data_IF_546466926569
#
_entry.id   IF_546466926569
#
_cell.length_a   1.000
_cell.length_b   1.000
_cell.length_c   1.000
_cell.angle_alpha   90.00
_cell.angle_beta   90.00
_cell.angle_gamma   90.00
#
_symmetry.space_group_name_H-M   'P 1'
#
loop_
_entity.id
_entity.type
_entity.pdbx_description
1 polymer ?
#
# COMPACT_ATOMS: atom_id res chain seq x y z
N UNK A 1 4.42 28.98 -10.25
CA UNK A 1 4.46 28.40 -8.70
C UNK A 1 3.34 27.24 -8.76
N UNK A 2 3.89 26.06 -8.70
CA UNK A 2 2.79 24.61 -8.90
C UNK A 2 1.81 24.45 -7.56
N UNK A 3 0.88 25.60 -7.78
CA UNK A 3 -0.70 25.09 -6.29
C UNK A 3 -0.88 23.68 -6.02
N UNK A 4 -0.54 22.50 -6.98
CA UNK A 4 -0.81 20.97 -6.74
C UNK A 4 0.15 20.97 -5.85
N UNK A 5 1.59 20.48 -6.13
CA UNK A 5 2.58 20.64 -5.82
C UNK A 5 2.93 21.26 -4.19
N UNK A 6 2.23 22.54 -4.34
CA UNK A 6 2.73 23.09 -2.54
C UNK A 6 1.26 22.57 -1.73
N UNK A 7 0.27 22.33 -2.11
CA UNK A 7 -0.91 21.55 -1.69
C UNK A 7 -0.72 19.77 -1.07
N UNK A 8 0.12 19.46 -1.91
CA UNK A 8 0.60 17.86 -1.51
C UNK A 8 1.82 18.22 -0.90
N UNK A 9 2.49 19.15 -0.38
CA UNK A 9 3.29 19.41 0.30
C UNK A 9 2.95 19.77 2.18
N UNK A 10 2.00 20.48 1.33
CA UNK A 10 1.24 20.72 2.79
C UNK A 10 0.40 19.26 3.25
N UNK A 11 -0.32 18.90 2.79
CA UNK A 11 -0.45 17.76 3.22
C UNK A 11 -0.17 16.77 3.77
N UNK A 12 1.37 16.17 3.63
CA UNK A 12 2.50 15.37 3.93
C UNK A 12 2.48 16.04 5.20
N UNK A 13 2.89 17.32 5.61
CA UNK A 13 3.40 18.26 6.57
C UNK A 13 2.17 18.17 7.71
N UNK A 14 1.00 18.46 7.51
CA UNK A 14 -0.21 18.13 8.33
C UNK A 14 0.17 16.80 8.80
N UNK A 15 -0.20 15.73 7.81
CA UNK A 15 -0.30 14.22 8.09
C UNK A 15 0.59 14.13 9.23
N UNK A 16 1.95 13.81 8.96
CA UNK A 16 2.89 13.55 9.92
C UNK A 16 2.96 14.22 11.20
N UNK A 17 2.49 15.98 11.35
CA UNK A 17 2.09 15.98 12.72
C UNK A 17 1.20 15.44 12.86
N UNK A 18 -0.34 15.04 12.45
CA UNK A 18 -1.39 14.66 12.60
C UNK A 18 -1.48 13.44 13.60
N UNK A 19 -0.55 12.61 12.93
CA UNK A 19 0.11 10.63 13.38
C UNK A 19 0.58 11.31 14.39
N UNK A 20 1.53 12.61 14.57
CA UNK A 20 1.92 12.87 15.83
C UNK A 20 1.00 13.00 16.99
N UNK A 21 -0.08 13.35 16.95
CA UNK A 21 -0.91 14.09 18.14
C UNK A 21 -0.51 16.11 17.97
N UNK A 22 0.91 16.11 17.17
CA UNK A 22 1.34 17.80 17.71
C UNK A 22 1.25 18.35 15.94
N UNK A 23 -0.46 18.67 15.52
CA UNK A 23 -0.60 19.84 15.06
C UNK A 23 -0.40 21.09 15.31
N UNK A 24 0.30 21.86 14.10
CA UNK A 24 0.07 23.06 14.52
C UNK A 24 -1.16 23.91 13.52
N UNK A 25 -1.72 25.01 13.90
CA UNK A 25 -2.69 25.60 13.85
C UNK A 25 -3.05 26.62 12.67
N UNK A 26 -2.16 27.07 12.17
CA UNK A 26 -1.74 27.67 10.77
C UNK A 26 -1.92 26.52 9.58
N UNK A 27 -1.08 25.29 9.59
CA UNK A 27 -1.32 24.37 8.76
C UNK A 27 -2.55 23.63 8.60
N UNK A 28 -3.02 23.66 9.90
CA UNK A 28 -4.70 22.64 9.75
C UNK A 28 -5.64 23.01 9.29
N UNK A 29 -5.50 25.08 9.27
CA UNK A 29 -6.43 26.31 8.89
C UNK A 29 -6.04 26.47 7.14
N UNK A 30 -4.72 25.99 6.74
CA UNK A 30 -4.22 26.14 5.57
C UNK A 30 -4.76 25.15 4.83
N UNK A 31 -4.77 24.01 5.46
CA UNK A 31 -5.50 22.57 4.58
C UNK A 31 -6.96 22.49 4.33
N UNK A 32 -7.53 22.98 5.48
CA UNK A 32 -9.35 23.33 5.41
C UNK A 32 -9.33 24.29 4.32
N UNK A 33 -8.87 25.28 4.18
CA UNK A 33 -8.97 26.42 3.59
C UNK A 33 -9.13 25.89 2.41
N UNK A 34 -7.87 24.96 2.18
CA UNK A 34 -7.58 24.85 0.88
C UNK A 34 -8.27 23.71 -0.13
N UNK A 35 -8.81 22.54 0.45
CA UNK A 35 -10.09 22.03 0.66
C UNK A 35 -11.35 22.77 0.41
N UNK A 36 -11.98 23.53 1.24
CA UNK A 36 -12.90 24.36 1.27
C UNK A 36 -13.18 25.18 0.10
N UNK A 37 -11.73 25.84 -0.85
CA UNK A 37 -12.28 25.98 -2.07
C UNK A 37 -12.63 25.22 -3.33
N UNK A 38 -12.52 24.11 -2.71
CA UNK A 38 -12.55 23.15 -3.68
C UNK A 38 -14.00 22.66 -3.97
N UNK A 39 -14.36 22.50 -2.28
CA UNK A 39 -15.61 21.54 -1.44
C UNK A 39 -16.20 22.51 -0.37
N UNK A 40 -16.46 23.47 -1.28
CA UNK A 40 -17.03 24.61 0.01
C UNK A 40 -17.94 24.39 0.96
N UNK A 41 -18.73 23.22 1.11
CA UNK A 41 -19.90 22.40 1.76
C UNK A 41 -19.01 21.42 3.02
N UNK A 42 -17.91 21.02 2.49
CA UNK A 42 -17.66 19.83 3.57
C UNK A 42 -17.24 20.28 5.04
N UNK A 43 -18.60 19.70 5.54
CA UNK A 43 -18.27 19.78 6.72
C UNK A 43 -17.01 19.35 7.92
N UNK A 44 -16.35 18.82 7.59
CA UNK A 44 -15.00 18.31 8.53
C UNK A 44 -14.10 19.49 8.15
N UNK A 45 -14.04 19.81 6.65
CA UNK A 45 -13.05 20.96 6.40
C UNK A 45 -13.50 22.36 7.33
N UNK A 46 -14.57 22.44 7.51
CA UNK A 46 -15.53 23.76 7.91
C UNK A 46 -15.07 23.42 9.60
N UNK A 47 -15.36 22.41 10.19
CA UNK A 47 -15.48 22.35 11.84
C UNK A 47 -13.42 22.44 11.87
N UNK A 48 -13.07 21.76 11.31
CA UNK A 48 -11.63 21.63 11.03
C UNK A 48 -10.57 23.38 11.02
N UNK A 49 -11.29 24.15 10.01
CA UNK A 49 -11.09 25.30 10.09
C UNK A 49 -11.18 26.18 11.11
N UNK A 50 -12.19 25.81 11.42
CA UNK A 50 -12.87 26.50 12.93
C UNK A 50 -12.91 26.22 14.18
N UNK A 51 -12.04 24.82 14.51
CA UNK A 51 -10.77 24.70 15.50
C UNK A 51 -9.87 24.67 15.77
N UNK A 52 -9.14 25.58 14.41
CA UNK A 52 -7.84 25.69 14.17
C UNK A 52 -8.13 27.57 14.51
N UNK A 53 -9.00 28.00 13.71
CA UNK A 53 -9.09 29.80 14.01
C UNK A 53 -8.85 29.83 15.94
N UNK A 54 -9.48 28.86 16.63
CA UNK A 54 -9.53 28.91 18.30
C UNK A 54 -8.29 28.59 18.90
N UNK A 55 -7.59 27.51 17.65
CA UNK A 55 -6.41 27.22 18.29
C UNK A 55 -6.11 26.34 19.90
N UNK A 56 -7.35 25.90 20.70
CA UNK A 56 -7.47 25.71 21.87
C UNK A 56 -6.38 24.56 22.08
N UNK A 57 -5.45 24.42 23.27
CA UNK A 57 -4.33 23.31 23.67
C UNK A 57 -5.10 22.03 24.02
N UNK A 58 -6.74 22.31 24.13
CA UNK A 58 -7.54 20.96 24.64
C UNK A 58 -7.98 20.29 23.63
N UNK A 59 -8.05 20.86 22.38
CA UNK A 59 -8.31 20.34 21.33
C UNK A 59 -7.82 19.99 20.63
N UNK A 60 -6.33 20.03 20.51
CA UNK A 60 -5.31 19.27 19.77
C UNK A 60 -5.51 18.00 18.82
N UNK A 61 -5.89 17.19 19.79
CA UNK A 61 -5.80 15.85 19.26
C UNK A 61 -7.02 15.63 18.86
N UNK A 62 -8.30 16.05 18.81
CA UNK A 62 -9.60 16.37 18.05
C UNK A 62 -9.04 16.88 16.40
N UNK A 63 -8.43 18.34 16.66
CA UNK A 63 -8.33 18.89 16.01
C UNK A 63 -6.80 17.77 14.90
N UNK A 64 -6.35 16.75 15.10
CA UNK A 64 -5.22 15.88 14.81
C UNK A 64 -6.27 14.96 13.88
N UNK A 65 -7.22 14.42 14.75
CA UNK A 65 -8.10 13.11 14.32
C UNK A 65 -9.07 13.94 13.17
N UNK A 66 -9.43 15.36 13.20
CA UNK A 66 -10.33 15.77 11.88
C UNK A 66 -9.56 16.19 10.47
N UNK A 67 -8.02 16.42 11.10
CA UNK A 67 -7.02 16.96 10.25
C UNK A 67 -6.65 15.56 9.25
N UNK A 68 -6.79 14.08 9.69
CA UNK A 68 -6.81 12.60 9.02
C UNK A 68 -8.14 12.52 7.95
N UNK A 69 -9.17 13.24 8.52
CA UNK A 69 -10.40 12.94 8.15
C UNK A 69 -10.32 13.29 6.75
N UNK A 70 -10.03 14.53 7.19
CA UNK A 70 -9.84 16.18 5.89
C UNK A 70 -9.13 15.31 4.80
N UNK A 71 -7.72 15.01 4.85
CA UNK A 71 -6.67 14.32 4.36
C UNK A 71 -7.01 13.42 3.47
N UNK A 72 -7.96 12.32 4.23
CA UNK A 72 -8.48 11.26 3.54
C UNK A 72 -9.78 11.62 2.46
N UNK A 73 -10.13 12.42 2.70
CA UNK A 73 -11.35 12.81 2.05
C UNK A 73 -10.61 14.20 0.59
N UNK A 74 -9.38 14.20 1.06
CA UNK A 74 -9.31 14.96 -0.01
C UNK A 74 -8.40 14.20 -1.03
N UNK A 75 -8.31 12.89 -1.14
CA UNK A 75 -7.53 11.72 -1.63
C UNK A 75 -6.28 11.57 -1.47
N UNK A 76 -5.85 12.40 -0.22
CA UNK A 76 -4.40 12.42 0.12
C UNK A 76 -4.04 11.10 0.64
N UNK A 77 -2.80 9.80 0.23
CA UNK A 77 -2.08 9.07 0.09
C UNK A 77 -0.59 9.07 0.53
N UNK A 78 -0.83 8.66 2.06
CA UNK A 78 0.49 8.93 2.43
C UNK A 78 1.57 7.54 2.06
N UNK A 79 2.76 7.92 1.49
CA UNK A 79 4.04 7.05 0.57
C UNK A 79 5.06 6.68 1.95
N UNK A 80 5.35 5.83 1.86
CA UNK A 80 6.73 5.24 2.64
C UNK A 80 7.78 5.77 3.47
N UNK A 81 7.41 7.18 3.24
CA UNK A 81 8.07 8.14 3.73
C UNK A 81 7.15 8.67 5.01
N UNK A 82 6.14 8.83 4.81
CA UNK A 82 5.02 9.24 5.92
C UNK A 82 4.69 7.76 6.84
N UNK A 83 4.36 6.75 6.65
CA UNK A 83 4.46 5.56 6.89
C UNK A 83 5.66 4.31 6.77
N UNK A 84 6.60 4.65 7.15
CA UNK A 84 7.82 3.76 6.85
C UNK A 84 7.50 1.76 7.78
N UNK A 85 6.85 2.18 8.13
CA UNK A 85 6.39 0.67 8.75
C UNK A 85 5.70 0.01 7.74
N UNK A 86 4.84 0.33 6.74
CA UNK A 86 4.48 0.14 5.62
C UNK A 86 5.45 -0.85 5.05
N UNK A 87 6.69 0.02 4.14
CA UNK A 87 7.49 -0.94 3.70
C UNK A 87 8.23 -1.72 4.18
N UNK A 88 8.50 -2.05 5.67
CA UNK A 88 9.09 -2.86 6.89
C UNK A 88 7.83 -4.49 6.39
N UNK A 89 6.64 -3.97 6.60
CA UNK A 89 5.20 -4.96 6.56
C UNK A 89 5.61 -5.61 4.33
N UNK A 90 5.80 -4.79 3.57
CA UNK A 90 5.57 -5.72 2.15
C UNK A 90 7.01 -6.16 2.25
N UNK A 91 8.32 -6.03 2.84
CA UNK A 91 9.22 -6.62 2.91
C UNK A 91 9.07 -7.85 3.64
N UNK A 92 8.28 -8.36 4.63
CA UNK A 92 8.10 -9.15 5.12
C UNK A 92 6.97 -10.04 4.46
N UNK A 93 6.18 -9.71 4.11
CA UNK A 93 6.06 -10.41 2.64
C UNK A 93 6.29 -11.00 1.82
N UNK A 94 7.29 -9.88 1.24
CA UNK A 94 8.52 -10.64 -0.03
C UNK A 94 9.14 -11.75 0.66
N UNK A 95 9.58 -11.75 1.86
CA UNK A 95 10.13 -12.97 2.37
C UNK A 95 9.28 -14.27 2.20
N UNK A 96 7.69 -14.17 3.01
CA UNK A 96 7.24 -15.08 2.39
C UNK A 96 7.07 -15.68 0.88
N UNK A 97 6.96 -14.83 0.00
CA UNK A 97 6.88 -15.18 -1.34
C UNK A 97 8.22 -15.63 -2.18
N UNK A 98 9.52 -15.36 -1.58
CA UNK A 98 10.59 -15.79 -1.97
C UNK A 98 10.87 -17.55 -1.20
N UNK A 99 9.76 -17.80 -0.06
CA UNK A 99 9.72 -19.44 0.26
C UNK A 99 8.63 -19.86 -0.51
N UNK A 100 8.09 -19.31 -1.56
CA UNK A 100 7.17 -20.38 -2.62
C UNK A 100 8.21 -20.39 -3.98
N UNK A 101 8.59 -19.14 -4.10
CA UNK A 101 10.15 -19.52 -4.98
C UNK A 101 10.93 -20.08 -5.14
N UNK A 102 11.63 -20.45 -3.74
CA UNK A 102 12.40 -21.49 -3.73
C UNK A 102 11.93 -22.80 -3.46
N UNK A 103 10.65 -23.05 -3.15
CA UNK A 103 9.85 -24.58 -3.02
C UNK A 103 9.46 -24.86 -4.18
N UNK A 104 9.19 -23.97 -5.20
CA UNK A 104 9.00 -24.16 -6.76
C UNK A 104 9.87 -24.69 -7.40
N UNK A 105 11.36 -24.57 -6.96
CA UNK A 105 12.65 -25.12 -7.58
C UNK A 105 13.06 -24.02 -8.41
N UNK A 106 13.10 -22.87 -8.71
CA UNK A 106 13.52 -21.91 -8.58
C UNK A 106 14.81 -21.48 -7.59
N UNK A 107 16.32 -20.79 -8.77
CA UNK A 107 17.28 -20.61 -7.76
C UNK A 107 17.17 -19.48 -6.98
N UNK A 108 16.60 -18.72 -7.27
CA UNK A 108 16.87 -17.08 -6.86
C UNK A 108 15.65 -16.61 -6.45
N UNK A 109 15.28 -15.93 -5.06
CA UNK A 109 14.22 -15.12 -5.06
C UNK A 109 14.22 -13.58 -5.95
N UNK A 110 13.22 -12.57 -5.81
CA UNK A 110 12.77 -11.50 -5.57
C UNK A 110 13.40 -10.64 -4.75
N UNK A 111 13.43 -9.31 -5.20
CA UNK A 111 13.76 -8.38 -3.87
C UNK A 111 12.83 -7.53 -4.30
N UNK A 112 12.81 -6.54 -3.18
CA UNK A 112 11.65 -5.33 -3.40
C UNK A 112 12.95 -4.04 -3.73
N UNK A 113 12.26 -3.18 -4.51
CA UNK A 113 12.67 -2.32 -5.42
C UNK A 113 11.89 -0.95 -5.06
N UNK A 114 12.35 -0.20 -4.07
CA UNK A 114 11.44 1.64 -3.97
C UNK A 114 11.26 2.70 -4.71
N UNK A 115 10.18 2.90 -4.96
CA UNK A 115 10.58 4.06 -5.54
C UNK A 115 9.30 5.36 -5.44
N UNK A 116 8.28 5.60 -5.95
CA UNK A 116 7.16 5.87 -5.80
C UNK A 116 6.43 4.72 -4.93
N UNK A 117 6.31 3.62 -5.94
CA UNK A 117 5.91 2.10 -5.73
C UNK A 117 7.15 1.34 -5.50
N UNK A 118 6.82 0.45 -4.67
CA UNK A 118 7.07 -0.75 -4.51
C UNK A 118 7.24 -2.17 -5.88
N UNK A 119 8.63 -2.38 -5.82
CA UNK A 119 8.44 -3.32 -7.45
C UNK A 119 9.41 -4.48 -7.05
N UNK A 120 9.02 -5.58 -6.99
CA UNK A 120 9.22 -6.97 -7.18
C UNK A 120 10.39 -6.90 -8.25
N UNK A 121 11.64 -7.07 -8.02
CA UNK A 121 12.65 -7.24 -9.38
C UNK A 121 13.25 -8.68 -9.11
N UNK A 122 13.22 -9.38 -10.26
CA UNK A 122 13.95 -10.98 -10.38
C UNK A 122 15.75 -10.77 -10.26
N UNK A 123 16.03 -11.90 -10.25
CA UNK A 123 17.44 -12.20 -10.46
C UNK A 123 18.15 -11.34 -11.73
N UNK A 124 17.53 -11.37 -12.67
CA UNK A 124 18.14 -10.85 -13.85
C UNK A 124 17.65 -9.72 -14.35
N UNK A 125 17.24 -8.61 -13.23
CA UNK A 125 16.89 -7.36 -12.82
C UNK A 125 15.55 -7.20 -13.37
N UNK A 126 14.95 -8.21 -14.37
CA UNK A 126 13.43 -7.45 -14.75
C UNK A 126 12.08 -7.48 -13.61
N UNK A 127 11.73 -6.21 -13.68
CA UNK A 127 10.33 -5.88 -12.78
C UNK A 127 9.21 -6.20 -13.28
N UNK A 128 8.03 -6.25 -12.98
CA UNK A 128 6.81 -6.83 -13.37
C UNK A 128 6.27 -5.47 -14.44
N UNK A 129 5.49 -5.82 -15.01
CA UNK A 129 5.22 -4.66 -16.02
C UNK A 129 4.11 -3.52 -15.46
N UNK A 130 2.88 -3.92 -14.29
CA UNK A 130 2.66 -2.78 -13.72
C UNK A 130 2.97 -1.80 -13.14
N UNK A 131 1.57 -1.48 -12.05
CA UNK A 131 2.36 -0.05 -11.66
C UNK A 131 3.28 -0.19 -9.97
N UNK A 132 3.62 -1.42 -9.74
CA UNK A 132 4.12 -1.71 -8.85
C UNK A 132 3.01 -1.98 -7.55
N UNK A 133 3.49 -2.17 -6.29
CA UNK A 133 2.83 -2.46 -4.85
C UNK A 133 2.60 -0.85 -4.31
N UNK A 134 1.15 -0.67 -3.88
CA UNK A 134 1.54 0.89 -3.60
C UNK A 134 1.48 0.49 -1.97
N UNK A 135 2.07 1.93 -1.56
CA UNK A 135 2.50 1.81 -0.07
C UNK A 135 1.73 1.47 0.80
N UNK A 136 0.16 1.90 0.65
CA UNK A 136 -1.18 1.81 1.30
C UNK A 136 -1.45 0.24 1.32
N UNK A 137 -0.84 -0.92 0.35
CA UNK A 137 -1.42 -2.23 0.45
C UNK A 137 -0.41 -2.49 2.05
N UNK A 138 0.61 -2.04 2.15
CA UNK A 138 1.49 -2.04 3.47
C UNK A 138 0.81 -1.64 4.65
N UNK A 139 -0.60 -1.69 4.70
CA UNK A 139 -1.45 -0.96 5.90
C UNK A 139 -1.89 -2.16 6.42
N UNK A 140 -2.41 -3.08 5.63
CA UNK A 140 -3.04 -4.27 6.42
C UNK A 140 -1.90 -5.29 5.95
N UNK A 141 -1.50 -6.45 6.96
CA UNK A 141 -1.01 -7.90 6.38
C UNK A 141 -0.82 -8.90 5.08
N UNK A 142 -2.85 -8.69 5.19
CA UNK A 142 -3.08 -9.61 4.06
C UNK A 142 -3.07 -8.95 2.54
N UNK A 143 -3.69 -8.00 2.94
CA UNK A 143 -3.25 -7.12 1.55
C UNK A 143 -1.43 -6.64 0.86
N UNK A 144 -1.05 -6.72 1.61
CA UNK A 144 0.42 -6.43 1.33
C UNK A 144 1.01 -8.09 0.64
N UNK A 145 0.60 -9.17 1.43
CA UNK A 145 1.12 -10.80 1.11
C UNK A 145 0.40 -10.24 -0.24
N UNK A 146 -1.22 -9.93 -0.72
CA UNK A 146 -1.40 -10.24 -2.02
C UNK A 146 -1.02 -9.52 -2.93
N UNK A 147 -0.35 -8.41 -2.68
CA UNK A 147 0.27 -7.34 -3.42
C UNK A 147 1.45 -7.36 -4.31
N UNK A 148 2.27 -7.72 -3.07
CA UNK A 148 3.51 -8.32 -2.99
C UNK A 148 3.35 -9.51 -4.12
N UNK A 149 2.92 -10.27 -3.35
CA UNK A 149 2.80 -11.70 -4.30
C UNK A 149 2.03 -11.76 -6.13
N UNK A 150 1.34 -10.75 -5.98
CA UNK A 150 0.68 -10.59 -7.52
C UNK A 150 1.85 -9.89 -8.23
N UNK A 151 2.52 -8.40 -7.84
CA UNK A 151 3.87 -8.11 -8.45
C UNK A 151 5.11 -9.09 -8.37
N UNK A 152 5.13 -9.73 -7.55
CA UNK A 152 6.21 -10.88 -7.48
C UNK A 152 5.95 -12.24 -8.70
N UNK A 153 5.02 -12.04 -8.97
CA UNK A 153 3.76 -13.55 -10.45
C UNK A 153 4.59 -12.84 -10.91
N UNK A 154 3.76 -11.27 -11.27
CA UNK A 154 4.60 -10.82 -13.17
C UNK A 154 5.57 -10.57 -13.12
N UNK A 155 6.65 -10.31 -12.35
CA UNK A 155 8.11 -10.31 -12.47
C UNK A 155 8.51 -11.52 -12.91
N UNK A 156 8.13 -13.01 -11.96
CA UNK A 156 9.29 -14.12 -12.19
C UNK A 156 8.52 -14.41 -13.75
N UNK A 157 6.83 -14.67 -13.89
CA UNK A 157 6.64 -14.92 -15.26
C UNK A 157 7.01 -14.41 -16.39
N UNK A 158 7.50 -13.45 -16.37
CA UNK A 158 8.25 -12.71 -17.16
C UNK A 158 9.74 -12.85 -17.43
N UNK A 159 10.46 -13.36 -16.60
CA UNK A 159 11.37 -13.46 -16.44
C UNK A 159 11.56 -15.34 -16.97
N UNK A 160 10.57 -16.10 -16.67
CA UNK A 160 10.79 -17.49 -17.09
C UNK A 160 9.94 -17.45 -18.42
N UNK A 161 9.12 -16.48 -19.05
CA UNK A 161 7.80 -16.90 -20.51
C UNK A 161 7.26 -18.62 -20.06
N UNK A 162 6.58 -18.49 -18.81
CA UNK A 162 5.82 -19.42 -18.36
C UNK A 162 5.27 -18.78 -17.40
N UNK A 163 4.20 -19.52 -17.09
CA UNK A 163 3.50 -19.08 -15.71
C UNK A 163 3.96 -20.18 -14.62
N UNK A 164 4.26 -19.12 -13.48
CA UNK A 164 4.29 -19.52 -11.99
C UNK A 164 3.56 -18.63 -10.96
N UNK A 165 3.04 -19.57 -9.28
CA UNK A 165 3.15 -20.74 -9.75
C UNK A 165 2.51 -21.22 -10.31
N UNK A 166 2.49 -23.29 -10.65
CA UNK A 166 1.39 -23.92 -11.46
C UNK A 166 0.40 -24.34 -10.25
N UNK A 167 -1.23 -24.46 -10.38
CA UNK A 167 -1.82 -25.45 -10.08
C UNK A 167 -1.13 -26.86 -10.54
N UNK A 168 -0.81 -27.85 -9.34
CA UNK A 168 -0.52 -29.20 -9.40
C UNK A 168 -2.21 -29.98 -10.03
N UNK A 169 -3.10 -29.87 -9.65
CA UNK A 169 -4.25 -30.22 -10.87
C UNK A 169 -4.94 -29.97 -11.69
N UNK A 170 -4.97 -28.82 -12.21
CA UNK A 170 -4.98 -27.98 -13.41
C UNK A 170 -3.71 -27.50 -14.50
N UNK A 171 -2.60 -27.98 -13.81
CA UNK A 171 -1.37 -27.10 -14.72
C UNK A 171 -1.38 -26.20 -15.62
N UNK A 172 -2.04 -24.77 -14.53
CA UNK A 172 -2.29 -23.85 -14.78
C UNK A 172 -1.51 -22.43 -13.98
N UNK A 173 -1.18 -21.40 -14.33
CA UNK A 173 -0.91 -20.23 -13.44
C UNK A 173 -2.35 -19.82 -12.79
N UNK A 174 -1.36 -19.67 -11.39
CA UNK A 174 -2.51 -19.71 -10.48
C UNK A 174 -2.39 -18.14 -9.74
N UNK A 175 -3.03 -17.22 -8.60
CA UNK A 175 -2.86 -15.24 -8.71
C UNK A 175 -3.14 -15.68 -7.76
N UNK A 176 -2.23 -14.65 -7.07
CA UNK A 176 -2.64 -14.00 -5.92
C UNK A 176 -3.96 -13.72 -4.96
N UNK A 177 -4.79 -13.94 -4.10
CA UNK A 177 -5.59 -13.42 -3.68
C UNK A 177 -6.02 -13.65 -2.43
N UNK A 178 -6.93 -13.18 -1.78
CA UNK A 178 -7.93 -12.77 -0.16
C UNK A 178 -8.78 -13.87 -0.40
N UNK A 179 -8.64 -14.70 0.51
CA UNK A 179 -9.69 -15.46 0.83
C UNK A 179 -9.79 -16.37 1.97
N UNK A 180 -11.12 -16.53 2.47
CA UNK A 180 -11.16 -16.80 3.99
C UNK A 180 -10.61 -16.06 4.91
N UNK A 181 -10.00 -14.69 4.66
CA UNK A 181 -9.09 -14.06 5.35
C UNK A 181 -7.40 -13.92 5.60
N UNK A 182 -7.05 -15.20 4.71
CA UNK A 182 -5.47 -15.75 4.28
C UNK A 182 -5.36 -15.21 2.65
N UNK A 183 -3.92 -14.74 2.51
CA UNK A 183 -3.31 -14.71 1.59
C UNK A 183 -3.21 -16.16 0.44
N UNK A 184 -3.60 -16.45 -0.18
CA UNK A 184 -3.61 -17.12 -0.81
C UNK A 184 -3.29 -17.54 -2.82
N UNK A 185 -2.43 -18.81 -3.19
CA UNK A 185 -2.80 -18.68 -4.47
C UNK A 185 -3.87 -19.60 -4.97
N UNK A 186 -4.49 -18.52 -5.85
CA UNK A 186 -5.96 -19.24 -6.28
C UNK A 186 -5.73 -19.72 -7.60
N UNK A 187 -6.27 -21.12 -7.86
CA UNK A 187 -6.72 -21.48 -9.12
C UNK A 187 -7.48 -20.84 -8.94
N UNK A 188 -7.88 -20.46 -11.11
CA UNK A 188 -9.44 -20.68 -11.46
C UNK A 188 -10.07 -21.63 -12.36
N UNK A 189 -9.52 -22.63 -12.12
CA UNK A 189 -9.99 -24.43 -12.81
C UNK A 189 -11.35 -24.92 -11.93
N UNK A 190 -11.81 -25.57 -12.38
CA UNK A 190 -13.82 -26.64 -12.12
C UNK A 190 -13.92 -25.48 -10.62
N UNK A 191 -14.46 -23.97 -11.09
CA UNK A 191 -15.18 -23.52 -10.28
C UNK A 191 -14.21 -22.71 -9.11
N UNK A 192 -13.06 -23.26 -9.38
CA UNK A 192 -11.69 -22.30 -8.36
C UNK A 192 -11.68 -23.05 -6.92
N UNK A 193 -10.17 -22.88 -6.84
CA UNK A 193 -9.92 -23.57 -5.69
C UNK A 193 -8.30 -22.78 -4.78
N UNK A 194 -8.41 -22.99 -3.33
CA UNK A 194 -6.90 -22.00 -2.98
C UNK A 194 -5.89 -23.49 -2.93
N UNK A 195 -4.96 -23.18 -4.07
CA UNK A 195 -4.07 -24.32 -4.08
C UNK A 195 -2.80 -24.59 -2.57
N UNK A 196 -2.65 -23.12 -2.43
CA UNK A 196 -1.60 -23.15 -1.11
C UNK A 196 -1.85 -21.34 -0.51
N UNK A 197 -2.02 -21.41 0.91
CA UNK A 197 -1.17 -20.28 1.46
C UNK A 197 -0.01 -19.12 1.10
N UNK A 198 -0.24 -18.00 0.81
CA UNK A 198 1.25 -17.70 0.70
C UNK A 198 2.29 -17.60 1.33
N UNK A 199 3.35 -18.18 0.65
CA UNK A 199 4.98 -18.88 1.54
C UNK A 199 4.72 -20.71 2.50
N UNK A 200 3.43 -21.10 2.07
CA UNK A 200 3.94 -22.20 1.90
C UNK A 200 3.48 -23.40 1.25
N UNK A 201 4.03 -23.03 -0.22
CA UNK A 201 4.01 -23.70 -1.23
C UNK A 201 4.60 -24.46 -0.98
N UNK A 202 4.07 -25.88 -1.61
CA UNK A 202 4.28 -27.76 -1.27
C UNK A 202 5.61 -27.96 -1.96
N UNK A 203 6.87 -28.18 -1.74
CA UNK A 203 7.95 -28.25 -1.95
C UNK A 203 8.04 -30.02 -2.91
N UNK A 204 8.11 -29.76 -4.26
CA UNK A 204 8.11 -31.41 -4.71
C UNK A 204 8.81 -32.03 -4.38
#
# INVERSE_FOLDING_TARGET
>A
MDETADFDRLCRIVYRAARAGAVDCTDTFDLAASVLEFRPADPDATELASQSLDCAPGSRLHRAELALVVLAKADFAPGFAEEPGWLVRLQEAMRLVNRDIAASGLPHGCRLRVRENAYAETWDGHTGSGQGVLPDSGADPVSALVAVADDAQDAVMHALWSAWPECPAHRRGVHARRHGGAAVWWCTGEGGHGVARIGDWPRP
#
